data_IF_294104530661
#
_entry.id   IF_294104530661
#
_cell.length_a   1.000
_cell.length_b   1.000
_cell.length_c   1.000
_cell.angle_alpha   90.00
_cell.angle_beta   90.00
_cell.angle_gamma   90.00
#
_symmetry.space_group_name_H-M   'P 1'
#
loop_
_entity.id
_entity.type
_entity.pdbx_description
1 polymer ?
#
# COMPACT_ATOMS: atom_id res chain seq x y z
N UNK A 1 1.44 -13.35 -5.89
CA UNK A 1 0.74 -13.96 -7.26
C UNK A 1 0.47 -15.63 -7.08
N UNK A 2 1.68 -15.76 -7.28
CA UNK A 2 1.76 -17.37 -7.61
C UNK A 2 0.50 -18.22 -6.08
N UNK A 3 0.42 -17.93 -4.98
CA UNK A 3 0.10 -19.14 -4.28
C UNK A 3 -1.72 -18.53 -4.76
N UNK A 4 -2.17 -17.45 -4.42
CA UNK A 4 -3.47 -17.05 -5.09
C UNK A 4 -3.68 -17.69 -6.78
N UNK A 5 -3.11 -17.51 -7.77
CA UNK A 5 -3.15 -17.69 -8.53
C UNK A 5 -3.68 -19.32 -9.05
N UNK A 6 -2.71 -20.37 -8.16
CA UNK A 6 -2.79 -21.73 -7.62
C UNK A 6 -4.17 -22.18 -6.96
N UNK A 7 -4.04 -21.65 -6.11
CA UNK A 7 -5.60 -21.65 -5.15
C UNK A 7 -6.69 -21.70 -5.84
N UNK A 8 -6.99 -20.70 -6.83
CA UNK A 8 -8.20 -20.51 -7.93
C UNK A 8 -7.95 -21.52 -9.09
N UNK A 9 -7.20 -21.84 -9.45
CA UNK A 9 -7.14 -23.06 -10.73
C UNK A 9 -7.35 -24.28 -9.80
N UNK A 10 -7.02 -24.96 -8.41
CA UNK A 10 -6.74 -26.15 -7.88
C UNK A 10 -8.41 -26.34 -7.41
N UNK A 11 -9.30 -24.92 -7.09
CA UNK A 11 -10.75 -25.05 -7.46
C UNK A 11 -11.33 -25.57 -8.76
N UNK A 12 -10.70 -25.07 -10.12
CA UNK A 12 -11.65 -25.39 -10.98
C UNK A 12 -10.87 -26.81 -11.37
N UNK A 13 -9.93 -27.22 -10.85
CA UNK A 13 -9.84 -28.51 -11.55
C UNK A 13 -9.97 -29.73 -10.69
N UNK A 14 -10.00 -29.38 -9.08
CA UNK A 14 -11.02 -30.75 -8.52
C UNK A 14 -12.73 -30.51 -8.92
N UNK A 15 -12.87 -29.54 -9.53
CA UNK A 15 -14.55 -29.71 -9.94
C UNK A 15 -14.56 -29.68 -11.58
N UNK A 16 -13.39 -30.24 -11.82
CA UNK A 16 -13.35 -31.05 -13.32
C UNK A 16 -13.65 -29.99 -14.25
N UNK A 17 -13.91 -28.44 -14.03
CA UNK A 17 -14.13 -27.19 -15.31
C UNK A 17 -12.12 -26.88 -15.88
N UNK A 18 -11.52 -27.69 -15.30
CA UNK A 18 -9.97 -27.59 -16.16
C UNK A 18 -9.00 -28.62 -16.16
N UNK A 19 -8.38 -29.39 -16.72
CA UNK A 19 -7.28 -30.49 -16.88
C UNK A 19 -6.26 -29.80 -15.87
N UNK A 20 -5.83 -31.04 -15.21
CA UNK A 20 -4.83 -30.34 -14.26
C UNK A 20 -3.31 -29.89 -15.00
N UNK A 21 -2.78 -30.14 -16.00
CA UNK A 21 -1.87 -28.99 -17.19
C UNK A 21 -2.18 -27.57 -17.07
N UNK A 22 -3.28 -27.18 -16.51
CA UNK A 22 -3.73 -25.86 -16.39
C UNK A 22 -3.22 -25.04 -15.27
N UNK A 23 -2.94 -26.21 -13.92
CA UNK A 23 -1.95 -25.42 -13.05
C UNK A 23 -0.41 -24.94 -13.99
N UNK A 24 0.27 -25.40 -14.73
CA UNK A 24 1.34 -25.52 -15.42
C UNK A 24 1.34 -24.08 -15.66
N UNK A 25 0.52 -23.16 -16.45
CA UNK A 25 0.49 -22.04 -17.01
C UNK A 25 0.07 -21.15 -15.67
N UNK A 26 0.99 -20.51 -14.98
CA UNK A 26 0.78 -19.93 -14.11
C UNK A 26 2.32 -19.13 -13.91
N UNK A 27 2.18 -17.57 -13.58
CA UNK A 27 2.91 -16.89 -12.82
C UNK A 27 4.23 -17.38 -12.32
N UNK A 28 5.47 -16.86 -12.14
CA UNK A 28 6.42 -17.20 -11.73
C UNK A 28 6.48 -17.29 -10.13
N UNK A 29 7.24 -18.31 -9.62
CA UNK A 29 7.32 -18.03 -8.09
C UNK A 29 8.27 -17.62 -7.38
N UNK A 30 8.33 -16.94 -6.25
CA UNK A 30 9.76 -15.86 -6.22
C UNK A 30 10.98 -16.19 -6.43
N UNK A 31 11.75 -17.79 -5.76
CA UNK A 31 12.50 -18.09 -6.75
C UNK A 31 12.89 -17.66 -7.97
N UNK A 32 12.03 -18.50 -8.53
CA UNK A 32 12.18 -19.01 -10.11
C UNK A 32 11.99 -17.19 -10.73
N UNK A 33 11.56 -15.99 -9.81
CA UNK A 33 11.80 -14.56 -10.65
C UNK A 33 13.31 -14.38 -10.01
N UNK A 34 13.39 -14.68 -8.89
CA UNK A 34 15.03 -14.45 -8.70
C UNK A 34 16.03 -15.24 -9.81
N UNK A 35 15.96 -16.00 -10.12
CA UNK A 35 16.87 -16.94 -11.66
C UNK A 35 17.28 -16.07 -12.51
N UNK A 36 15.63 -14.86 -12.70
CA UNK A 36 15.84 -14.39 -14.02
C UNK A 36 16.78 -12.72 -13.55
N UNK A 37 16.72 -12.68 -12.53
CA UNK A 37 17.33 -11.00 -12.16
C UNK A 37 18.42 -10.91 -11.91
N UNK A 38 19.52 -10.67 -12.92
CA UNK A 38 20.95 -10.35 -12.66
C UNK A 38 21.27 -9.07 -11.55
N UNK A 39 20.36 -7.73 -11.97
CA UNK A 39 20.37 -6.59 -11.29
C UNK A 39 19.35 -5.85 -10.89
N UNK A 40 19.03 -5.44 -9.78
CA UNK A 40 17.69 -4.87 -9.50
C UNK A 40 17.97 -3.53 -8.40
N UNK A 41 16.91 -2.61 -8.96
CA UNK A 41 16.96 -1.52 -7.63
C UNK A 41 15.69 -1.29 -7.23
N UNK A 42 15.48 -1.51 -6.18
CA UNK A 42 14.35 -1.17 -5.31
C UNK A 42 14.08 0.31 -5.08
N UNK A 43 12.69 0.46 -5.49
CA UNK A 43 12.42 2.09 -5.26
C UNK A 43 11.14 2.24 -4.44
N UNK A 44 11.41 2.69 -3.35
CA UNK A 44 10.03 2.56 -2.53
C UNK A 44 10.61 4.02 -1.50
N UNK A 45 9.79 4.71 -0.75
CA UNK A 45 9.99 5.76 0.79
C UNK A 45 10.34 5.23 1.58
N UNK A 46 9.50 3.50 1.75
CA UNK A 46 9.22 2.76 2.64
C UNK A 46 9.58 1.35 2.60
N UNK A 47 11.01 0.86 2.35
CA UNK A 47 11.55 -0.45 2.08
C UNK A 47 11.03 -0.77 3.47
N UNK A 48 10.63 -2.45 2.40
CA UNK A 48 10.79 -3.23 3.87
C UNK A 48 11.96 -3.95 4.20
N UNK A 49 11.66 -4.76 5.46
CA UNK A 49 12.81 -5.64 5.85
C UNK A 49 13.99 -6.44 4.51
N UNK A 50 13.04 -6.96 4.04
CA UNK A 50 13.48 -7.70 2.47
C UNK A 50 14.14 -6.97 1.64
N UNK A 51 13.62 -5.70 1.43
CA UNK A 51 15.17 -4.64 0.44
C UNK A 51 15.91 -4.55 1.04
N UNK A 52 16.22 -4.22 2.51
CA UNK A 52 17.21 -3.60 2.86
C UNK A 52 18.21 -4.91 3.44
N UNK A 53 17.90 -6.26 3.78
CA UNK A 53 18.67 -7.45 3.92
C UNK A 53 19.47 -7.66 2.26
N UNK A 54 18.83 -7.18 1.17
CA UNK A 54 19.09 -7.68 -0.01
C UNK A 54 20.00 -6.76 -0.62
N UNK A 55 19.43 -5.48 -0.24
CA UNK A 55 19.98 -4.27 -0.89
C UNK A 55 21.92 -4.31 -0.35
N UNK A 56 22.78 -4.22 -1.50
CA UNK A 56 24.30 -3.94 -1.21
C UNK A 56 24.68 -2.22 -0.73
N UNK A 57 24.03 -1.31 -1.57
CA UNK A 57 23.63 -0.14 -1.08
C UNK A 57 22.19 0.50 -0.72
N UNK A 58 21.68 1.14 -0.05
CA UNK A 58 20.89 1.91 -0.02
C UNK A 58 20.85 3.56 -0.45
N UNK A 59 20.39 4.00 -1.52
CA UNK A 59 20.30 4.98 -1.52
C UNK A 59 19.60 6.59 -1.35
N UNK A 60 19.42 7.48 -0.69
CA UNK A 60 18.58 7.81 -0.41
C UNK A 60 18.11 9.74 -0.78
N UNK A 61 17.03 9.77 -1.37
CA UNK A 61 16.36 10.99 -1.92
C UNK A 61 15.40 11.59 -0.88
N UNK A 62 16.34 12.31 -0.24
CA UNK A 62 15.13 13.53 0.57
C UNK A 62 14.77 14.75 0.28
N UNK A 63 15.69 15.70 -0.54
CA UNK A 63 15.22 17.02 -1.81
C UNK A 63 14.57 16.83 -2.50
N UNK A 64 12.97 17.28 -2.34
CA UNK A 64 12.12 17.57 -3.57
C UNK A 64 12.88 18.53 -4.00
N UNK A 65 12.88 18.67 -5.83
CA UNK A 65 13.13 19.75 -6.59
C UNK A 65 12.53 21.01 -6.23
N UNK A 66 11.44 20.88 -6.06
CA UNK A 66 10.62 22.51 -5.79
C UNK A 66 10.92 22.89 -4.49
N UNK A 67 11.34 22.17 -3.73
CA UNK A 67 12.08 23.01 -2.12
C UNK A 67 10.69 22.58 -1.02
N UNK A 68 9.73 22.04 -1.57
CA UNK A 68 8.41 21.30 -0.87
C UNK A 68 9.10 20.69 0.64
N UNK A 69 9.16 21.43 1.98
CA UNK A 69 8.88 20.58 2.79
C UNK A 69 8.40 19.78 3.55
N UNK A 70 8.64 19.04 4.61
CA UNK A 70 7.90 17.55 5.22
C UNK A 70 6.33 18.33 6.08
N UNK A 71 4.88 17.69 6.13
CA UNK A 71 4.19 18.42 6.63
C UNK A 71 4.59 18.40 8.35
N UNK A 72 4.08 19.37 9.38
CA UNK A 72 3.96 19.11 10.57
C UNK A 72 2.76 17.93 11.08
N UNK A 73 3.68 17.18 12.10
CA UNK A 73 2.85 15.87 12.66
C UNK A 73 2.46 16.81 14.26
N UNK A 74 1.07 16.44 14.07
CA UNK A 74 0.65 17.17 15.41
C UNK A 74 -0.40 15.65 15.94
N UNK A 75 -0.07 15.24 17.50
CA UNK A 75 -0.60 14.09 18.90
C UNK A 75 -2.34 14.69 18.86
N UNK A 76 -3.21 14.75 18.56
CA UNK A 76 -4.27 14.95 19.92
C UNK A 76 -5.04 14.11 20.28
N UNK A 77 -5.78 14.28 21.45
CA UNK A 77 -6.53 13.26 22.17
C UNK A 77 -7.89 12.78 21.72
N UNK A 78 -8.09 11.47 21.87
CA UNK A 78 -9.17 11.25 20.99
C UNK A 78 -10.82 11.59 21.46
N UNK A 79 -10.72 12.58 22.69
CA UNK A 79 -12.23 13.07 23.46
C UNK A 79 -12.35 14.33 22.45
N UNK A 80 -13.36 14.59 21.96
CA UNK A 80 -13.95 15.38 21.01
C UNK A 80 -12.87 15.49 19.50
N UNK A 81 -12.80 14.38 18.87
CA UNK A 81 -11.71 14.11 17.57
C UNK A 81 -12.74 14.66 16.62
N UNK A 82 -13.95 14.11 16.84
CA UNK A 82 -14.80 14.34 15.52
C UNK A 82 -14.59 16.07 15.32
N UNK A 83 -15.69 16.51 15.93
CA UNK A 83 -15.44 18.04 16.43
C UNK A 83 -14.15 18.94 16.33
N UNK A 84 -13.08 18.59 16.86
CA UNK A 84 -12.24 19.25 16.21
C UNK A 84 -11.56 19.20 14.93
N UNK A 85 -11.87 17.63 14.17
CA UNK A 85 -11.50 17.73 13.12
C UNK A 85 -12.15 18.43 11.83
N UNK A 86 -14.03 18.57 12.01
CA UNK A 86 -14.84 19.52 11.42
C UNK A 86 -14.42 20.76 11.63
N UNK A 87 -14.15 21.17 13.00
CA UNK A 87 -13.26 22.54 12.80
C UNK A 87 -12.39 23.00 11.72
N UNK A 88 -11.58 21.70 11.77
CA UNK A 88 -9.96 21.90 10.82
C UNK A 88 -10.43 22.18 9.73
N UNK A 89 -11.12 21.15 9.40
CA UNK A 89 -11.64 20.99 7.47
C UNK A 89 -12.23 22.12 7.34
N UNK A 90 -13.21 22.65 8.40
CA UNK A 90 -13.83 24.41 7.75
C UNK A 90 -13.14 25.34 7.48
N UNK A 91 -11.80 25.44 8.05
CA UNK A 91 -10.90 26.32 8.17
C UNK A 91 -9.47 26.20 6.98
N UNK A 92 -10.01 24.84 6.93
CA UNK A 92 -8.49 24.36 5.38
C UNK A 92 -10.05 24.58 3.88
N UNK A 93 -11.45 24.66 4.01
CA UNK A 93 -11.94 24.98 2.98
C UNK A 93 -12.44 26.35 2.83
N UNK A 94 -12.15 27.15 3.93
CA UNK A 94 -12.52 28.90 3.87
C UNK A 94 -10.78 29.08 2.87
N UNK A 95 -9.78 28.52 3.11
CA UNK A 95 -8.75 28.87 2.26
C UNK A 95 -8.56 28.42 1.00
N UNK A 96 -9.72 27.45 0.59
CA UNK A 96 -9.69 26.95 -0.56
C UNK A 96 -8.23 25.28 -0.75
N UNK A 97 -8.32 24.68 0.26
CA UNK A 97 -7.17 23.89 0.85
C UNK A 97 -8.47 22.48 1.04
N UNK A 98 -7.85 21.24 0.65
CA UNK A 98 -8.37 20.04 0.79
C UNK A 98 -7.99 19.35 2.00
N UNK A 99 -8.61 18.09 2.62
CA UNK A 99 -8.67 17.09 3.46
C UNK A 99 -9.02 16.09 3.03
N UNK A 100 -7.91 15.23 3.45
CA UNK A 100 -7.32 13.84 3.41
C UNK A 100 -7.65 13.08 4.74
N UNK A 101 -8.53 11.97 5.12
CA UNK A 101 -9.09 11.64 6.25
C UNK A 101 -9.36 9.82 6.11
N UNK A 102 -8.29 9.76 6.77
CA UNK A 102 -8.40 7.61 7.04
C UNK A 102 -9.09 6.81 8.25
N UNK A 103 -10.36 6.38 8.18
CA UNK A 103 -10.35 5.44 9.71
C UNK A 103 -10.44 4.06 9.61
N UNK A 104 -10.58 3.39 10.87
CA UNK A 104 -9.85 2.20 10.77
C UNK A 104 -11.29 1.18 10.06
N UNK A 105 -12.38 1.43 10.16
CA UNK A 105 -13.74 0.63 9.80
C UNK A 105 -14.12 1.52 8.70
N UNK A 106 -15.24 0.55 7.78
CA UNK A 106 -15.87 1.38 6.60
C UNK A 106 -17.04 1.89 7.67
N UNK A 107 -17.74 1.38 8.56
CA UNK A 107 -18.60 2.16 9.53
C UNK A 107 -18.22 3.45 9.67
N UNK A 108 -17.60 3.84 10.26
CA UNK A 108 -16.70 5.05 10.46
C UNK A 108 -17.04 5.98 9.73
N UNK A 109 -16.31 5.70 8.47
CA UNK A 109 -15.98 6.43 6.97
C UNK A 109 -17.35 6.54 6.58
N UNK A 110 -18.34 5.69 6.83
CA UNK A 110 -19.73 6.26 6.28
C UNK A 110 -20.16 7.06 7.03
N UNK A 111 -20.27 6.75 8.52
CA UNK A 111 -21.09 7.92 9.77
C UNK A 111 -19.77 8.88 9.62
N UNK A 112 -18.96 9.03 9.02
CA UNK A 112 -18.31 10.67 8.94
C UNK A 112 -18.60 11.27 7.69
N UNK A 113 -18.85 10.84 6.84
CA UNK A 113 -19.16 11.23 5.37
C UNK A 113 -20.39 11.72 5.02
N UNK A 114 -21.22 11.20 5.96
CA UNK A 114 -22.66 11.50 6.13
C UNK A 114 -22.60 12.91 7.08
#
# INVERSE_FOLDING_TARGET
MYRGDRSRKETLVEYGFRLPSALDNRPLNFPEFWQHIHQVIYTSATPSAYEYEHSQQVVEQLVRPTGLLEPTVEVKPTRGQIDDLLDQIKRRVDNGERCLVTTLTKRMAEELAD
#
